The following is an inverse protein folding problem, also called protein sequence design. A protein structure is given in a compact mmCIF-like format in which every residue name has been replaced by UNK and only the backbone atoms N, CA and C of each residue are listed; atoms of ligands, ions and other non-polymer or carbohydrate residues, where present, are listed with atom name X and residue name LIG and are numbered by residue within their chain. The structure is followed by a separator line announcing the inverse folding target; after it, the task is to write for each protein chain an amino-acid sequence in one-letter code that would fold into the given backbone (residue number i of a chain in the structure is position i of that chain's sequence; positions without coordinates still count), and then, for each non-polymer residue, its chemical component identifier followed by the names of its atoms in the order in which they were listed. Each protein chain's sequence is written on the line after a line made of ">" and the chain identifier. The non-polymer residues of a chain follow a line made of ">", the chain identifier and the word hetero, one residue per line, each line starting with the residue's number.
data_IF_970542742063
#
_entry.id   IF_970542742063
#
_cell.length_a   1.000
_cell.length_b   1.000
_cell.length_c   1.000
_cell.angle_alpha   90.00
_cell.angle_beta   90.00
_cell.angle_gamma   90.00
#
_symmetry.space_group_name_H-M   'P 1'
#
loop_
_entity.id
_entity.type
_entity.pdbx_description
1 polymer ?
#
# COMPACT_ATOMS: atom_id res chain seq x y z
N UNK A 1 -16.79 -10.48 -18.35
CA UNK A 1 -17.25 -11.68 -18.31
C UNK A 1 -16.97 -12.49 -16.43
N UNK A 2 -17.32 -13.61 -16.73
CA UNK A 2 -16.97 -14.33 -15.13
C UNK A 2 -15.78 -14.47 -15.25
N UNK A 3 -15.12 -14.73 -14.49
CA UNK A 3 -13.40 -15.05 -14.43
C UNK A 3 -13.85 -16.74 -13.95
N UNK A 4 -12.35 -17.27 -15.46
CA UNK A 4 -12.77 -18.71 -15.51
C UNK A 4 -11.87 -19.32 -14.02
N UNK A 5 -12.70 -20.21 -13.23
CA UNK A 5 -12.29 -21.41 -12.32
C UNK A 5 -10.64 -21.50 -12.04
N UNK A 6 -10.13 -21.60 -13.36
CA UNK A 6 -8.68 -21.84 -13.13
C UNK A 6 -7.94 -20.40 -13.15
N UNK A 7 -8.67 -19.57 -13.28
CA UNK A 7 -7.45 -18.20 -13.34
C UNK A 7 -7.79 -17.91 -11.94
N UNK A 8 -9.00 -18.10 -10.73
CA UNK A 8 -9.04 -17.97 -9.71
C UNK A 8 -8.40 -18.99 -8.90
N UNK A 9 -7.52 -20.09 -9.12
CA UNK A 9 -6.85 -21.07 -8.32
C UNK A 9 -5.89 -20.47 -8.59
N UNK A 10 -5.23 -20.37 -10.78
CA UNK A 10 -3.62 -19.31 -10.31
C UNK A 10 -3.44 -18.52 -9.68
N UNK A 11 -4.55 -17.54 -9.70
CA UNK A 11 -4.06 -16.59 -8.76
C UNK A 11 -4.25 -16.38 -7.17
N UNK A 12 -5.09 -17.39 -6.40
CA UNK A 12 -5.13 -18.10 -5.37
C UNK A 12 -3.69 -18.56 -5.05
N UNK A 13 -3.01 -19.49 -5.84
CA UNK A 13 -1.81 -20.21 -5.84
C UNK A 13 -0.73 -19.14 -5.83
N UNK A 14 -0.71 -17.85 -6.62
CA UNK A 14 0.28 -16.81 -6.89
C UNK A 14 0.52 -15.80 -5.65
N UNK A 15 -0.79 -15.65 -5.08
CA UNK A 15 -1.00 -14.80 -3.97
C UNK A 15 -0.34 -15.74 -2.39
N UNK A 16 -0.75 -16.90 -2.21
CA UNK A 16 -0.39 -17.59 -1.51
C UNK A 16 0.95 -18.16 -1.21
N UNK A 17 1.53 -18.46 -2.21
CA UNK A 17 2.83 -18.77 -2.75
C UNK A 17 3.93 -17.17 -2.15
N UNK A 18 3.47 -16.39 -2.89
CA UNK A 18 3.72 -15.17 -2.65
C UNK A 18 4.05 -14.54 -1.33
N UNK A 19 2.81 -14.59 -0.20
CA UNK A 19 2.70 -14.60 0.98
C UNK A 19 3.63 -15.37 2.14
N UNK A 20 3.57 -16.54 1.23
CA UNK A 20 4.44 -17.52 2.51
C UNK A 20 5.66 -17.19 1.82
N UNK A 21 6.42 -16.96 0.94
CA UNK A 21 7.67 -17.02 0.40
C UNK A 21 7.98 -15.78 1.05
N UNK A 22 7.56 -14.28 1.17
CA UNK A 22 8.22 -13.27 1.59
C UNK A 22 7.81 -12.97 3.00
N UNK A 23 7.01 -13.88 3.88
CA UNK A 23 6.70 -13.86 5.04
C UNK A 23 7.86 -14.75 6.06
N UNK A 24 8.37 -16.14 5.03
CA UNK A 24 9.16 -16.94 4.92
C UNK A 24 11.15 -16.37 4.95
N UNK A 25 10.75 -15.32 4.12
CA UNK A 25 12.27 -14.88 3.96
C UNK A 25 12.25 -13.61 4.43
N UNK A 26 11.35 -12.86 5.33
CA UNK A 26 11.53 -11.76 5.99
C UNK A 26 12.06 -12.51 7.70
N UNK A 27 11.36 -13.68 7.73
CA UNK A 27 11.52 -14.64 9.21
C UNK A 27 13.02 -14.97 9.18
N UNK A 28 13.30 -14.78 8.50
CA UNK A 28 15.29 -15.23 8.39
C UNK A 28 15.77 -14.14 8.47
N UNK A 29 15.34 -12.88 7.44
CA UNK A 29 16.00 -11.65 7.49
C UNK A 29 15.75 -10.68 9.01
N UNK A 30 14.66 -10.89 9.34
CA UNK A 30 14.67 -10.23 10.62
C UNK A 30 15.57 -10.46 11.82
N UNK A 31 15.46 -12.52 11.74
CA UNK A 31 16.71 -12.75 12.52
C UNK A 31 17.91 -12.64 12.40
N UNK A 32 18.37 -12.63 11.13
CA UNK A 32 19.60 -12.11 11.52
C UNK A 32 19.76 -10.16 11.84
N UNK A 33 18.57 -10.01 11.41
CA UNK A 33 18.51 -8.22 12.00
C UNK A 33 18.30 -7.85 13.47
N UNK A 34 17.71 -8.54 14.30
CA UNK A 34 17.76 -8.56 15.81
C UNK A 34 18.86 -9.73 16.61
N UNK A 35 19.64 -10.43 16.02
CA UNK A 35 20.90 -10.80 16.13
C UNK A 35 22.33 -10.14 16.07
N UNK A 36 22.55 -9.48 14.81
CA UNK A 36 23.09 -8.32 14.62
C UNK A 36 23.02 -6.58 15.39
N UNK A 37 21.53 -7.01 16.10
CA UNK A 37 21.56 -5.62 16.90
C UNK A 37 21.56 -6.09 18.65
N UNK A 38 21.95 -6.96 18.92
CA UNK A 38 21.81 -7.65 20.23
C UNK A 38 22.88 -6.62 21.06
N UNK A 39 23.81 -6.27 20.69
CA UNK A 39 24.48 -5.61 21.43
C UNK A 39 25.59 -4.67 20.78
N UNK A 40 25.00 -3.09 20.18
CA UNK A 40 26.54 -2.53 19.57
C UNK A 40 27.09 -1.97 20.78
N UNK A 41 28.04 -2.48 21.53
CA UNK A 41 28.98 -1.39 22.22
C UNK A 41 29.81 -0.62 20.92
N UNK A 42 28.97 0.63 20.48
CA UNK A 42 29.77 1.37 20.04
C UNK A 42 30.01 2.58 21.88
N UNK A 43 31.06 2.79 21.53
CA UNK A 43 31.74 3.78 22.75
C UNK A 43 31.16 4.95 23.35
N UNK A 44 29.44 5.22 22.74
CA UNK A 44 29.05 6.73 23.11
C UNK A 44 27.51 6.11 24.17
N UNK A 45 26.63 4.93 23.93
CA UNK A 45 26.00 4.08 24.76
C UNK A 45 25.38 2.92 24.68
N UNK A 46 24.73 2.04 25.46
CA UNK A 46 24.16 0.82 24.87
C UNK A 46 23.09 0.96 24.20
N UNK A 47 22.76 0.73 23.24
CA UNK A 47 21.19 0.72 22.59
C UNK A 47 20.89 -0.75 23.26
N UNK A 48 19.77 -0.60 23.59
CA UNK A 48 18.97 -2.01 24.55
C UNK A 48 18.71 -2.92 23.51
N UNK A 49 19.00 -4.19 23.17
CA UNK A 49 18.46 -5.29 22.73
C UNK A 49 16.58 -5.70 22.49
N UNK A 50 17.00 -5.99 21.32
CA UNK A 50 15.21 -6.36 21.10
C UNK A 50 14.50 -7.13 22.32
N UNK A 51 13.68 -7.37 22.47
CA UNK A 51 13.36 -8.40 23.54
C UNK A 51 12.45 -9.35 22.30
N UNK A 52 12.03 -10.50 22.85
CA UNK A 52 11.11 -11.55 22.20
C UNK A 52 9.88 -11.06 21.80
N UNK A 53 9.35 -10.64 23.10
CA UNK A 53 8.32 -9.86 22.60
C UNK A 53 8.02 -8.48 21.57
N UNK A 54 9.15 -8.00 21.28
CA UNK A 54 9.67 -7.31 20.22
C UNK A 54 9.56 -7.67 18.89
N UNK A 55 10.38 -8.52 19.03
CA UNK A 55 10.46 -9.49 17.94
C UNK A 55 9.45 -9.75 17.10
N UNK A 56 8.56 -10.72 18.38
CA UNK A 56 7.14 -10.93 17.58
C UNK A 56 6.22 -10.28 17.61
N UNK A 57 5.99 -8.93 18.28
CA UNK A 57 4.92 -7.92 17.21
C UNK A 57 5.60 -7.72 16.43
N UNK A 58 7.29 -7.18 15.52
CA UNK A 58 6.96 -6.95 14.32
C UNK A 58 7.02 -7.92 13.14
N UNK A 59 7.14 -9.42 13.99
CA UNK A 59 7.14 -10.31 13.03
C UNK A 59 5.20 -10.38 12.39
N UNK A 60 4.46 -10.47 13.60
CA UNK A 60 2.98 -10.01 13.36
C UNK A 60 2.25 -9.35 12.50
N UNK A 61 3.29 -8.24 12.98
CA UNK A 61 2.67 -6.98 12.02
C UNK A 61 2.85 -6.89 10.58
N UNK A 62 4.34 -7.61 10.23
CA UNK A 62 4.12 -7.96 8.93
C UNK A 62 3.65 -9.26 7.90
N UNK A 63 3.16 -10.08 9.19
CA UNK A 63 2.90 -11.15 8.47
C UNK A 63 1.11 -10.56 8.49
N UNK A 64 0.52 -9.77 9.74
CA UNK A 64 -0.83 -9.19 9.32
C UNK A 64 -1.03 -8.27 7.41
N UNK A 65 0.20 -7.10 7.39
CA UNK A 65 0.56 -6.74 6.60
C UNK A 65 0.54 -7.25 5.10
N UNK A 66 1.53 -8.44 4.88
CA UNK A 66 1.63 -9.50 3.78
C UNK A 66 0.50 -9.71 3.41
N UNK A 67 -0.81 -9.98 4.58
CA UNK A 67 -1.53 -10.84 4.57
C UNK A 67 -3.04 -10.07 3.72
N UNK A 68 -2.56 -9.23 4.17
CA UNK A 68 -3.81 -7.49 4.05
C UNK A 68 -3.12 -7.44 2.32
N UNK A 69 -1.94 -7.28 2.08
CA UNK A 69 -1.59 -7.36 0.20
C UNK A 69 -2.22 -8.16 -0.36
N UNK A 70 -1.83 -9.42 0.18
CA UNK A 70 -2.08 -10.66 -0.31
C UNK A 70 -3.63 -10.90 -0.57
N UNK A 71 -4.28 -10.67 0.34
CA UNK A 71 -6.04 -10.85 0.12
C UNK A 71 -6.27 -9.78 -1.15
N UNK A 72 -5.97 -8.69 -0.71
CA UNK A 72 -6.00 -7.42 -1.77
C UNK A 72 -6.09 -7.81 -3.44
N UNK A 73 -4.52 -7.90 -3.63
CA UNK A 73 -4.05 -8.55 -4.64
C UNK A 73 -4.96 -9.94 -5.23
N UNK A 74 -5.29 -10.94 -4.71
CA UNK A 74 -6.07 -12.08 -4.92
C UNK A 74 -7.40 -11.43 -5.29
N UNK A 75 -8.42 -10.63 -4.06
CA UNK A 75 -9.34 -10.06 -5.25
C UNK A 75 -9.08 -8.92 -6.40
N UNK A 76 -8.26 -8.31 -6.28
CA UNK A 76 -7.35 -7.47 -7.82
C UNK A 76 -7.14 -8.01 -9.04
N UNK A 77 -7.08 -10.07 -8.77
CA UNK A 77 -6.94 -10.81 -9.78
C UNK A 77 -8.23 -11.27 -10.36
N UNK A 78 -9.44 -11.04 -9.52
CA UNK A 78 -10.45 -11.68 -10.07
C UNK A 78 -11.57 -10.38 -10.60
N UNK A 79 -11.82 -9.38 -9.95
CA UNK A 79 -12.20 -7.90 -10.32
C UNK A 79 -11.45 -6.75 -9.79
N UNK A 80 -10.21 -6.82 -10.99
CA UNK A 80 -9.13 -5.26 -11.47
C UNK A 80 -9.98 -3.97 -11.02
N UNK A 81 -11.17 -4.24 -11.83
CA UNK A 81 -11.78 -2.86 -12.05
C UNK A 81 -12.63 -2.55 -10.80
N UNK A 82 -13.34 -3.55 -10.24
CA UNK A 82 -14.03 -2.87 -8.82
C UNK A 82 -13.19 -2.68 -8.15
N UNK A 83 -11.73 -3.56 -7.78
CA UNK A 83 -10.61 -3.39 -6.57
C UNK A 83 -10.40 -2.40 -6.97
N UNK A 84 -9.19 -2.17 -7.88
CA UNK A 84 -8.99 -0.62 -8.34
C UNK A 84 -9.14 0.94 -7.87
N UNK A 85 -10.85 0.69 -8.61
CA UNK A 85 -11.35 1.81 -8.10
C UNK A 85 -11.65 2.13 -6.61
N UNK A 86 -12.16 0.64 -6.37
CA UNK A 86 -12.85 0.90 -4.31
C UNK A 86 -11.66 1.31 -3.75
N UNK A 87 -10.14 1.28 -4.29
CA UNK A 87 -8.78 1.17 -3.42
C UNK A 87 -8.59 2.70 -3.72
N UNK A 88 -8.99 3.18 -4.97
CA UNK A 88 -8.84 4.67 -5.09
C UNK A 88 -9.28 5.44 -3.95
N UNK A 89 -10.84 4.62 -4.05
CA UNK A 89 -11.81 5.88 -3.40
C UNK A 89 -11.32 5.71 -1.44
N UNK A 90 -11.25 4.59 -1.23
CA UNK A 90 -10.74 4.15 -0.20
C UNK A 90 -9.68 5.74 0.15
N UNK A 91 -8.38 5.28 -0.68
CA UNK A 91 -7.05 5.73 -0.49
C UNK A 91 -7.70 7.33 -0.68
N UNK A 92 -8.30 7.94 -2.31
CA UNK A 92 -8.75 9.55 -1.97
C UNK A 92 -9.56 9.57 -0.30
N UNK A 93 -10.13 9.10 0.40
CA UNK A 93 -10.94 9.50 1.86
C UNK A 93 -10.44 9.48 2.55
N UNK A 94 -9.41 8.68 2.99
CA UNK A 94 -8.39 8.89 3.56
C UNK A 94 -7.52 10.13 3.55
N UNK A 95 -6.91 10.43 2.67
CA UNK A 95 -6.61 11.60 1.96
C UNK A 95 -6.87 13.13 2.10
N UNK A 96 -8.45 13.02 1.87
CA UNK A 96 -9.53 13.89 2.32
C UNK A 96 -9.32 13.69 4.09
N UNK A 97 -10.12 12.95 4.63
CA UNK A 97 -9.64 12.93 6.15
C UNK A 97 -8.18 13.38 6.81
N UNK A 98 -7.22 12.77 6.48
CA UNK A 98 -5.98 13.46 6.96
C UNK A 98 -5.50 14.76 6.61
N UNK A 99 -6.11 15.90 5.68
CA UNK A 99 -5.83 16.61 5.32
C UNK A 99 -6.97 17.40 6.51
N UNK A 100 -8.05 17.33 6.71
CA UNK A 100 -8.72 18.21 7.59
C UNK A 100 -8.31 17.76 9.38
N UNK A 101 -7.48 16.50 9.46
CA UNK A 101 -6.70 16.15 10.77
C UNK A 101 -5.88 17.35 10.66
N UNK A 102 -4.83 17.68 9.72
CA UNK A 102 -3.64 18.74 9.56
C UNK A 102 -4.15 19.99 9.54
N UNK A 103 -5.65 20.43 9.28
CA UNK A 103 -6.10 21.65 9.48
C UNK A 103 -6.16 21.98 11.09
N UNK A 104 -6.54 21.02 11.42
CA UNK A 104 -7.73 21.00 12.81
C UNK A 104 -6.29 20.95 14.01
N UNK A 105 -5.27 20.26 13.54
CA UNK A 105 -4.42 19.87 14.59
C UNK A 105 -2.99 20.82 14.29
N UNK A 106 -3.12 21.88 13.17
CA UNK A 106 -1.83 23.11 13.09
C UNK A 106 -0.83 22.84 12.56
N UNK A 107 -0.95 21.76 11.87
CA UNK A 107 0.41 20.75 10.50
C UNK A 107 0.35 21.93 9.41
N UNK A 108 1.17 21.50 8.81
CA UNK A 108 1.75 22.93 7.92
C UNK A 108 0.65 23.07 6.76
N UNK A 109 0.09 23.77 6.24
CA UNK A 109 -0.83 24.28 5.49
C UNK A 109 -0.43 23.10 3.91
N UNK A 110 0.43 23.04 3.62
CA UNK A 110 1.06 23.15 2.42
C UNK A 110 0.66 21.22 2.65
N UNK A 111 1.02 20.88 3.46
CA UNK A 111 0.70 19.44 3.47
C UNK A 111 -0.52 19.28 3.58
N UNK A 112 -1.83 20.43 4.52
CA UNK A 112 -3.31 19.82 4.00
C UNK A 112 -4.05 19.80 2.69
N UNK A 113 -2.99 21.11 1.56
CA UNK A 113 -3.80 20.88 1.05
C UNK A 113 -3.17 20.03 -0.11
N UNK A 114 -2.51 19.40 -0.10
CA UNK A 114 -1.70 18.22 -0.97
C UNK A 114 -2.67 17.32 -0.39
N UNK A 115 -2.62 16.91 0.39
CA UNK A 115 -3.55 15.90 1.27
C UNK A 115 -5.22 16.35 0.60
N UNK A 116 -5.57 17.10 0.23
CA UNK A 116 -6.98 17.44 0.19
C UNK A 116 -6.94 17.69 -1.30
N UNK A 117 -6.24 18.25 -2.13
CA UNK A 117 -6.02 18.02 -3.37
C UNK A 117 -6.20 16.20 -3.76
N UNK A 118 -5.62 16.11 -3.22
CA UNK A 118 -4.89 14.62 -3.94
C UNK A 118 -5.99 13.65 -3.40
N UNK A 119 -6.79 13.99 -2.49
CA UNK A 119 -8.03 13.23 -2.11
C UNK A 119 -9.22 13.32 -2.90
N UNK A 120 -9.41 14.28 -3.09
CA UNK A 120 -10.48 14.94 -3.91
C UNK A 120 -10.23 14.56 -5.50
N UNK A 121 -8.91 14.15 -5.88
CA UNK A 121 -8.19 14.08 -7.49
C UNK A 121 -8.57 12.61 -7.42
N UNK A 122 -8.15 12.01 -6.54
CA UNK A 122 -8.68 10.30 -6.42
C UNK A 122 -10.22 10.09 -6.43
N UNK A 123 -10.67 10.83 -5.79
CA UNK A 123 -12.04 10.38 -5.95
C UNK A 123 -12.63 10.76 -7.29
N UNK A 124 -12.34 11.82 -8.01
CA UNK A 124 -12.90 11.96 -9.47
C UNK A 124 -12.59 11.42 -10.37
N UNK A 125 -10.79 10.97 -10.35
CA UNK A 125 -10.43 9.89 -11.11
C UNK A 125 -10.96 8.47 -11.32
N UNK A 126 -11.38 7.97 -10.08
CA UNK A 126 -11.83 6.94 -9.54
C UNK A 126 -12.88 7.08 -10.36
N UNK A 127 -14.37 7.96 -10.13
CA UNK A 127 -15.32 8.05 -10.97
C UNK A 127 -15.40 7.90 -12.18
N UNK A 128 -14.85 8.94 -12.64
CA UNK A 128 -14.23 9.38 -14.07
C UNK A 128 -13.93 8.07 -14.88
N UNK A 129 -12.66 7.11 -14.62
CA UNK A 129 -11.56 6.11 -14.57
C UNK A 129 -12.86 5.08 -14.66
N UNK A 130 -14.04 4.98 -13.69
CA UNK A 130 -14.74 4.24 -13.46
C UNK A 130 -15.86 4.37 -14.77
N UNK A 131 -16.10 5.20 -15.15
CA UNK A 131 -17.36 5.72 -16.50
C UNK A 131 -16.74 5.23 -17.72
N UNK A 132 -14.89 4.89 -17.71
CA UNK A 132 -14.56 4.29 -18.98
C UNK A 132 -13.34 5.76 -19.51
N UNK A 133 -13.35 6.84 -19.04
CA UNK A 133 -12.32 7.67 -19.29
C UNK A 133 -10.75 7.15 -19.25
N UNK A 134 -10.26 6.67 -20.55
CA UNK A 134 -8.92 6.25 -20.32
C UNK A 134 -8.12 7.26 -19.91
N UNK A 135 -7.95 9.06 -19.77
CA UNK A 135 -7.25 9.86 -19.66
C UNK A 135 -7.48 9.37 -17.67
N UNK A 136 -8.72 9.42 -17.24
CA UNK A 136 -8.55 9.34 -15.77
C UNK A 136 -7.99 8.25 -15.60
N UNK A 137 -8.85 6.93 -16.19
CA UNK A 137 -7.61 5.89 -15.86
C UNK A 137 -6.26 5.72 -15.35
N UNK A 138 -5.27 6.42 -16.95
CA UNK A 138 -3.74 6.75 -17.17
C UNK A 138 -3.57 7.72 -16.21
N UNK A 139 -3.57 8.40 -15.18
CA UNK A 139 -4.14 9.71 -14.05
C UNK A 139 -3.94 8.69 -12.95
N UNK A 140 -4.91 8.19 -12.75
CA UNK A 140 -5.16 7.25 -11.48
C UNK A 140 -4.12 6.28 -11.43
N UNK A 141 -3.35 5.51 -12.40
CA UNK A 141 -2.39 4.95 -12.34
C UNK A 141 -1.28 5.53 -11.62
N UNK A 142 -0.88 6.45 -12.42
CA UNK A 142 0.23 7.38 -12.10
C UNK A 142 0.23 7.70 -10.38
N UNK A 143 -0.38 8.51 -10.63
CA UNK A 143 -0.96 9.36 -9.07
C UNK A 143 -0.83 7.96 -8.14
N UNK A 144 -1.46 7.11 -8.25
CA UNK A 144 -1.51 5.84 -6.79
C UNK A 144 -0.18 5.24 -7.26
N UNK A 145 0.59 5.25 -8.46
CA UNK A 145 2.13 5.03 -8.47
C UNK A 145 3.23 5.56 -7.95
N UNK A 146 2.89 7.02 -8.06
CA UNK A 146 3.42 8.37 -7.31
C UNK A 146 3.71 7.91 -6.03
N UNK A 147 2.29 8.21 -5.43
CA UNK A 147 2.25 7.83 -3.97
C UNK A 147 2.47 6.41 -2.99
N UNK A 148 2.60 5.40 -3.64
CA UNK A 148 3.24 4.65 -3.52
C UNK A 148 5.01 4.60 -3.17
N UNK A 149 5.59 5.21 -4.47
CA UNK A 149 6.49 5.45 -4.27
C UNK A 149 7.10 6.59 -2.94
N UNK A 150 6.25 7.51 -2.83
CA UNK A 150 6.44 8.85 -2.23
C UNK A 150 6.17 8.68 -0.57
N UNK A 151 5.40 7.50 -0.28
CA UNK A 151 4.56 7.47 1.06
C UNK A 151 5.51 5.88 1.39
N UNK A 152 6.07 5.22 0.10
CA UNK A 152 7.24 4.23 0.97
C UNK A 152 8.69 5.04 1.11
N UNK A 153 8.98 5.81 0.47
CA UNK A 153 10.08 6.58 1.12
C UNK A 153 9.52 7.50 2.34
N UNK A 154 8.66 8.16 2.58
CA UNK A 154 8.22 8.83 3.31
C UNK A 154 8.15 8.01 5.06
N UNK A 155 7.90 6.62 4.95
CA UNK A 155 7.44 6.15 5.94
C UNK A 155 8.09 6.04 7.13
N UNK A 156 9.45 6.11 7.20
CA UNK A 156 10.27 5.99 8.44
C UNK A 156 10.11 7.63 9.05
N UNK A 157 9.66 8.59 7.92
CA UNK A 157 9.52 10.03 9.02
C UNK A 157 7.39 9.36 9.53
N UNK A 158 7.14 9.28 9.08
CA UNK A 158 5.88 8.81 9.42
C UNK A 158 5.95 8.05 10.69
N UNK A 159 6.28 6.86 10.98
CA UNK A 159 6.67 5.87 11.97
C UNK A 159 7.58 7.00 13.19
N UNK A 160 8.77 8.19 12.71
CA UNK A 160 9.00 8.97 13.92
C UNK A 160 8.12 10.07 14.22
N UNK A 161 7.26 10.11 13.70
CA UNK A 161 6.18 11.15 14.05
C UNK A 161 4.87 10.85 14.79
N UNK A 162 4.25 9.53 14.51
CA UNK A 162 3.22 8.99 14.86
C UNK A 162 3.53 7.70 16.23
N UNK A 163 4.92 7.69 15.90
CA UNK A 163 5.14 6.56 17.11
C UNK A 163 4.43 4.95 16.60
N UNK A 164 4.12 4.79 15.47
CA UNK A 164 3.90 3.41 14.92
C UNK A 164 4.75 2.41 14.21
N UNK A 165 4.94 1.31 13.89
CA UNK A 165 5.56 0.47 13.69
C UNK A 165 5.74 1.52 12.19
N UNK A 166 7.04 0.81 11.75
CA UNK A 166 7.44 0.96 10.14
C UNK A 166 6.71 0.09 9.44
N UNK A 167 6.50 -0.76 10.12
CA UNK A 167 5.65 -1.73 9.18
C UNK A 167 3.96 -1.02 9.19
N UNK A 168 3.81 -0.89 10.02
CA UNK A 168 2.09 -0.14 9.93
C UNK A 168 2.76 0.98 8.78
N UNK A 169 3.52 1.70 8.99
CA UNK A 169 3.63 3.07 8.24
C UNK A 169 3.53 2.38 6.64
N UNK A 170 4.21 1.44 6.09
CA UNK A 170 4.21 1.03 4.91
C UNK A 170 2.36 0.25 4.50
N UNK A 171 1.95 0.01 5.31
CA UNK A 171 0.18 -0.06 4.44
C UNK A 171 -0.34 0.82 3.51
N UNK A 172 0.05 2.12 3.79
CA UNK A 172 -0.43 3.05 2.77
C UNK A 172 0.33 2.74 1.28
N UNK A 173 1.23 3.13 1.54
CA UNK A 173 2.20 2.70 0.13
C UNK A 173 2.21 1.26 -0.61
N UNK A 174 1.55 0.46 0.50
CA UNK A 174 1.65 -1.21 0.03
C UNK A 174 -0.19 -0.86 -0.82
N UNK A 175 -0.65 -0.45 -0.25
CA UNK A 175 -2.07 -0.37 -0.85
C UNK A 175 -2.22 0.47 -2.25
N UNK A 176 -1.73 1.74 -2.26
CA UNK A 176 -1.39 2.33 -3.70
C UNK A 176 -0.84 1.62 -4.31
N UNK A 177 0.19 0.95 -4.42
CA UNK A 177 0.78 -0.38 -5.39
C UNK A 177 0.04 -1.26 -5.49
N UNK A 178 -1.01 -2.02 -4.91
CA UNK A 178 -1.78 -2.79 -5.37
C UNK A 178 -2.97 -2.51 -6.11
N UNK A 179 -3.79 -0.87 -5.74
CA UNK A 179 -4.18 0.26 -6.53
C UNK A 179 -3.84 0.38 -7.99
N UNK A 180 -2.52 0.65 -8.01
CA UNK A 180 -1.49 0.95 -9.79
C UNK A 180 -1.64 -0.23 -10.36
N UNK A 181 -1.39 -1.32 -9.78
CA UNK A 181 -1.32 -3.02 -10.17
C UNK A 181 -2.59 -3.11 -10.82
N UNK A 182 -3.74 -3.11 -10.01
CA UNK A 182 -4.66 -3.36 -10.00
C UNK A 182 -5.74 -3.17 -11.60
N UNK A 183 -5.17 -1.54 -11.53
CA UNK A 183 -5.66 -0.83 -12.72
C UNK A 183 -4.97 -0.94 -13.87
N UNK A 184 -3.78 -0.87 -13.72
CA UNK A 184 -3.23 -1.44 -15.36
C UNK A 184 -3.35 -2.65 -15.59
N UNK A 185 -3.79 -3.74 -15.01
CA UNK A 185 -4.13 -4.95 -15.50
C UNK A 185 -5.28 -4.64 -16.38
N UNK A 186 -6.13 -3.14 -16.33
CA UNK A 186 -7.43 -3.33 -17.21
C UNK A 186 -6.85 -2.46 -18.82
N UNK A 187 -5.38 -2.73 -18.85
CA UNK A 187 -5.54 -1.73 -20.10
C UNK A 187 -6.05 -2.63 -21.67
N UNK A 188 -6.40 -3.30 -21.42
CA UNK A 188 -6.94 -4.11 -22.65
C UNK A 188 -8.12 -3.31 -22.65
N UNK A 189 -9.37 -3.11 -21.78
CA UNK A 189 -10.19 -2.66 -21.94
C UNK A 189 -10.58 -0.96 -21.60
N UNK A 190 -9.33 -0.42 -21.55
CA UNK A 190 -9.13 0.89 -22.17
C UNK A 190 -9.01 1.06 -23.54
N UNK A 191 -7.99 0.33 -24.09
CA UNK A 191 -7.52 0.64 -25.60
C UNK A 191 -8.34 -0.07 -26.57
N UNK A 192 -9.23 -0.86 -26.22
CA UNK A 192 -10.71 -1.43 -27.27
C UNK A 192 -11.25 -0.36 -27.13
N UNK A 193 -12.15 0.18 -26.07
CA UNK A 193 -12.86 1.31 -26.53
C UNK A 193 -12.51 3.02 -27.30
N UNK A 194 -11.03 2.87 -27.23
CA UNK A 194 -10.97 4.27 -28.34
C UNK A 194 -10.94 3.63 -29.64
N UNK A 195 -10.85 2.51 -29.85
CA UNK A 195 -10.59 2.33 -31.25
C UNK A 195 -11.89 1.77 -31.91
N UNK A 196 -13.42 1.88 -31.32
CA UNK A 196 -14.56 1.50 -31.69
C UNK A 196 -15.22 2.84 -31.40
#
# INVERSE_FOLDING_TARGET
>A
MPVAPDQIKRMAIICVTGFVLINLAFYFLSGSYFESHHEVRAGIGTVAAYTPEQMTHVRMTFALLTGVVAAFSFVAGIEPRVVGHLLAVILGSFNVIAAIGVFVYGASGVVGITLLVAGILLLALAHYSYRGSRAAWAFLIAICGVFALVEFFGAPRVRASIGVGLWTAMILPGLNAVAAAALTSLRGSYVERTAA
#
